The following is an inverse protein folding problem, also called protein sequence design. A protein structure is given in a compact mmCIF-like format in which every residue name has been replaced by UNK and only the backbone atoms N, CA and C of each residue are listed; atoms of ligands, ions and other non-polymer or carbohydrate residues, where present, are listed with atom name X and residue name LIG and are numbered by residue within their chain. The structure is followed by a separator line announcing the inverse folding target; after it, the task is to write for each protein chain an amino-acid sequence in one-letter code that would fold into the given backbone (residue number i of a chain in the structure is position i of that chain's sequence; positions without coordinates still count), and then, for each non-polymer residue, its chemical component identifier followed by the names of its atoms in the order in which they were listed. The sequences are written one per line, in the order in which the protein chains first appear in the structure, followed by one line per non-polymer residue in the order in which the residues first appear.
data_IF_140829723855
#
_entry.id   IF_140829723855
#
_cell.length_a   1.000
_cell.length_b   1.000
_cell.length_c   1.000
_cell.angle_alpha   90.00
_cell.angle_beta   90.00
_cell.angle_gamma   90.00
#
_symmetry.space_group_name_H-M   'P 1'
#
loop_
_entity.id
_entity.type
_entity.pdbx_description
1 polymer ?
#
# COMPACT_ATOMS: atom_id res chain seq x y z
N UNK A 1 -8.48 2.42 11.14
CA UNK A 1 -8.42 3.88 10.42
C UNK A 1 -10.20 4.08 10.41
N UNK A 2 -10.17 5.55 9.54
CA UNK A 2 -11.88 6.03 9.61
C UNK A 2 -12.56 4.77 8.73
N UNK A 3 -12.16 4.71 7.53
CA UNK A 3 -12.85 3.34 6.59
C UNK A 3 -12.79 2.15 6.95
N UNK A 4 -11.41 1.97 6.60
CA UNK A 4 -11.05 0.19 7.39
C UNK A 4 -10.18 -0.24 8.45
N UNK A 5 -10.75 -1.11 9.32
CA UNK A 5 -10.22 -1.98 9.82
C UNK A 5 -8.67 -2.58 8.84
N UNK A 6 -7.68 -2.88 9.66
CA UNK A 6 -6.36 -3.46 8.93
C UNK A 6 -5.66 -4.07 9.57
N UNK A 7 -5.59 -5.56 9.88
CA UNK A 7 -4.88 -6.20 10.32
C UNK A 7 -3.97 -6.53 9.46
N UNK A 8 -2.51 -7.58 10.27
CA UNK A 8 -1.44 -8.17 9.69
C UNK A 8 -1.77 -9.40 9.99
N UNK A 9 -2.19 -10.96 8.76
CA UNK A 9 -2.53 -12.00 9.48
C UNK A 9 -1.39 -12.79 8.85
N UNK A 10 -0.94 -13.89 9.52
CA UNK A 10 -0.09 -14.88 9.44
C UNK A 10 -0.48 -16.27 8.55
N UNK A 11 0.00 -16.98 7.81
CA UNK A 11 -0.21 -18.44 7.69
C UNK A 11 0.60 -19.35 8.55
N UNK A 12 -0.35 -20.38 8.79
CA UNK A 12 0.85 -21.56 9.27
C UNK A 12 2.50 -21.44 8.78
N UNK A 13 2.49 -21.49 7.29
CA UNK A 13 3.70 -21.39 6.17
C UNK A 13 4.94 -20.16 6.54
N UNK A 14 4.36 -19.01 7.91
CA UNK A 14 4.90 -18.11 7.82
C UNK A 14 4.63 -16.53 6.80
N UNK A 15 3.65 -17.20 5.89
CA UNK A 15 3.33 -16.11 5.07
C UNK A 15 2.55 -14.99 5.58
N UNK A 16 3.21 -13.88 5.45
CA UNK A 16 2.00 -12.49 5.91
C UNK A 16 1.62 -11.98 4.72
N UNK A 17 0.28 -11.20 5.07
CA UNK A 17 -0.42 -10.58 4.26
C UNK A 17 -1.33 -9.57 4.87
N UNK A 18 -1.86 -8.50 4.41
CA UNK A 18 -2.82 -7.22 5.00
C UNK A 18 -4.53 -7.76 4.52
N UNK A 19 -4.86 -8.27 5.77
CA UNK A 19 -6.48 -7.85 5.98
C UNK A 19 -6.84 -6.72 5.94
N UNK A 20 -7.70 -6.50 4.96
CA UNK A 20 -8.53 -5.13 4.93
C UNK A 20 -10.10 -5.58 5.50
N UNK A 21 -10.45 -4.97 6.37
CA UNK A 21 -11.74 -5.18 6.32
C UNK A 21 -13.47 -3.51 6.46
N UNK A 22 -13.27 -3.10 5.49
CA UNK A 22 -14.24 -2.13 5.63
C UNK A 22 -15.38 -1.69 6.38
N UNK A 23 -15.43 -0.42 7.06
CA UNK A 23 -16.21 -0.46 8.20
C UNK A 23 -17.56 -0.04 7.72
N UNK A 24 -18.09 0.04 6.43
CA UNK A 24 -19.26 0.67 5.85
C UNK A 24 -19.24 -0.03 4.46
N UNK A 25 -20.66 0.42 4.11
CA UNK A 25 -20.71 0.62 2.47
C UNK A 25 -20.29 1.48 1.18
N UNK A 26 -19.86 2.21 1.82
CA UNK A 26 -19.49 3.17 1.42
C UNK A 26 -17.96 3.16 1.14
N UNK A 27 -17.08 2.62 2.60
CA UNK A 27 -15.68 2.48 2.43
C UNK A 27 -15.36 1.14 1.63
N UNK A 28 -16.46 0.09 1.45
CA UNK A 28 -16.23 -1.17 0.76
C UNK A 28 -16.61 -1.05 -0.97
N UNK A 29 -17.80 0.05 -1.05
CA UNK A 29 -17.43 0.71 -2.54
C UNK A 29 -16.23 1.15 -3.13
N UNK A 30 -15.78 2.19 -2.33
CA UNK A 30 -13.99 3.03 -2.39
C UNK A 30 -13.08 1.72 -2.68
N UNK A 31 -12.77 0.94 -1.66
CA UNK A 31 -12.23 -0.11 -1.55
C UNK A 31 -12.12 -1.26 -2.97
N UNK A 32 -13.30 -1.19 -3.45
CA UNK A 32 -13.52 -2.15 -4.77
C UNK A 32 -12.82 -0.98 -6.09
N UNK A 33 -13.03 0.68 -6.04
CA UNK A 33 -12.42 1.00 -6.93
C UNK A 33 -11.16 0.66 -6.56
N UNK A 34 -10.60 1.01 -5.69
CA UNK A 34 -9.10 1.35 -5.10
C UNK A 34 -8.22 -0.12 -5.72
N UNK A 35 -9.05 -1.36 -5.64
CA UNK A 35 -8.29 -2.61 -6.06
C UNK A 35 -8.54 -2.73 -7.32
N UNK A 36 -8.96 -2.32 -8.31
CA UNK A 36 -8.74 -2.12 -9.95
C UNK A 36 -7.70 -1.13 -10.11
N UNK A 37 -7.72 -0.31 -9.49
CA UNK A 37 -6.41 0.40 -9.37
C UNK A 37 -5.17 0.03 -9.85
N UNK A 38 -5.14 -0.46 -8.01
CA UNK A 38 -4.19 -1.34 -7.47
C UNK A 38 -3.65 -2.54 -8.73
N UNK A 39 -4.43 -3.27 -9.29
CA UNK A 39 -4.13 -4.57 -10.48
C UNK A 39 -3.75 -3.16 -11.72
N UNK A 40 -4.14 -2.31 -12.11
CA UNK A 40 -4.07 -2.00 -13.50
C UNK A 40 -2.65 -1.16 -13.36
N UNK A 41 -1.95 -0.86 -11.79
CA UNK A 41 -0.88 0.38 -11.50
C UNK A 41 0.49 -1.17 -11.85
N UNK A 42 0.00 -2.21 -11.23
CA UNK A 42 0.99 -3.20 -11.18
C UNK A 42 1.37 -3.94 -12.47
N UNK A 43 0.02 -4.21 -13.49
CA UNK A 43 0.30 -4.53 -14.45
C UNK A 43 1.05 -3.62 -15.55
N UNK A 44 0.61 -2.17 -15.70
CA UNK A 44 1.74 -1.38 -15.78
C UNK A 44 2.72 -1.45 -15.66
N UNK A 45 3.08 -1.10 -14.23
CA UNK A 45 4.49 -1.09 -13.63
C UNK A 45 4.81 -2.03 -12.77
N UNK A 46 5.45 -3.19 -13.06
CA UNK A 46 5.55 -4.47 -12.04
C UNK A 46 6.50 -4.20 -11.51
N UNK A 47 7.64 -3.53 -11.73
CA UNK A 47 8.79 -2.35 -10.59
C UNK A 47 8.45 -2.03 -9.42
N UNK A 48 6.67 -1.34 -9.76
CA UNK A 48 6.47 -0.54 -8.88
C UNK A 48 5.99 -1.32 -7.58
N UNK A 49 6.31 -0.68 -6.36
CA UNK A 49 6.43 -1.77 -5.09
C UNK A 49 4.34 -1.04 -5.07
N UNK A 50 3.69 -1.24 -5.45
CA UNK A 50 2.78 -1.62 -4.69
C UNK A 50 2.20 -2.66 -4.29
N UNK A 51 1.23 -2.96 -3.57
CA UNK A 51 0.33 -4.48 -2.87
C UNK A 51 -0.52 -4.77 -3.70
N UNK A 52 -0.25 -6.28 -3.96
CA UNK A 52 -1.26 -7.32 -5.19
C UNK A 52 -2.50 -7.57 -4.26
N UNK A 53 -2.97 -7.35 -5.13
CA UNK A 53 -4.51 -8.28 -4.28
C UNK A 53 -4.72 -9.71 -4.77
N UNK A 54 -4.59 -10.35 -3.63
CA UNK A 54 -4.65 -11.69 -3.86
C UNK A 54 -5.90 -12.41 -2.96
N UNK A 55 -7.12 -11.65 -2.45
CA UNK A 55 -8.78 -11.90 -2.49
C UNK A 55 -9.31 -11.04 -2.14
N UNK A 56 -10.52 -10.59 -2.95
CA UNK A 56 -11.61 -9.58 -2.49
C UNK A 56 -12.39 -10.42 -2.56
N UNK A 57 -13.52 -9.47 -1.90
CA UNK A 57 -14.93 -10.27 -1.44
C UNK A 57 -15.44 -8.62 -1.13
N UNK A 58 -16.92 -8.72 -1.04
CA UNK A 58 -17.94 -7.37 -0.58
C UNK A 58 -17.60 -7.16 1.09
N UNK A 59 -16.80 -7.80 1.72
CA UNK A 59 -16.85 -7.95 2.99
C UNK A 59 -15.36 -7.64 3.82
N UNK A 60 -14.86 -7.95 3.12
CA UNK A 60 -13.15 -7.79 3.37
C UNK A 60 -12.10 -8.22 1.73
N UNK A 61 -10.77 -7.40 2.15
CA UNK A 61 -9.54 -7.77 0.78
C UNK A 61 -8.13 -8.26 1.68
N UNK A 62 -7.93 -9.28 1.13
CA UNK A 62 -6.65 -9.45 1.44
C UNK A 62 -5.54 -9.46 0.53
N UNK A 63 -4.22 -8.39 0.72
CA UNK A 63 -3.50 -7.90 0.20
C UNK A 63 -2.02 -8.58 0.66
N UNK A 64 -1.17 -8.36 -0.52
CA UNK A 64 0.21 -8.88 -0.73
C UNK A 64 0.74 -7.71 0.68
N UNK A 65 1.15 -8.31 1.45
CA UNK A 65 2.04 -7.29 2.80
C UNK A 65 3.28 -6.50 2.11
N UNK A 66 3.32 -5.46 2.30
CA UNK A 66 5.01 -4.94 1.71
C UNK A 66 5.78 -4.66 2.89
N UNK A 67 7.16 -5.38 2.74
CA UNK A 67 8.11 -5.11 3.71
C UNK A 67 8.28 -3.59 3.73
N UNK A 68 8.48 -3.04 4.77
CA UNK A 68 9.54 -1.74 5.04
C UNK A 68 8.48 -1.02 6.12
N UNK A 69 9.40 0.24 6.67
CA UNK A 69 9.04 1.05 7.60
C UNK A 69 7.98 2.00 6.57
N UNK A 70 7.33 2.89 7.29
CA UNK A 70 6.88 4.29 7.19
C UNK A 70 7.86 4.99 7.27
N UNK A 71 7.82 5.90 6.24
CA UNK A 71 9.02 7.24 6.11
C UNK A 71 9.02 8.09 7.87
N UNK A 72 8.13 7.79 8.60
CA UNK A 72 7.42 8.57 9.60
C UNK A 72 7.80 10.01 9.55
N UNK A 73 7.36 10.89 10.34
CA UNK A 73 7.09 12.38 10.09
C UNK A 73 9.11 13.32 9.38
N UNK A 74 8.69 13.55 8.15
CA UNK A 74 9.53 14.73 7.62
C UNK A 74 10.41 15.57 8.28
N UNK A 75 11.34 15.19 9.30
CA UNK A 75 11.30 15.98 10.04
C UNK A 75 13.01 16.62 9.28
N UNK A 76 12.97 17.74 9.14
CA UNK A 76 14.35 18.36 8.36
C UNK A 76 15.67 18.03 9.94
N UNK A 77 15.42 18.30 10.95
CA UNK A 77 16.48 18.28 12.04
C UNK A 77 16.91 16.87 12.20
N UNK A 78 16.03 15.47 12.32
CA UNK A 78 16.02 14.16 12.25
C UNK A 78 17.22 13.82 10.71
N UNK A 79 17.06 13.89 9.93
CA UNK A 79 16.84 13.61 8.48
C UNK A 79 18.17 13.67 7.82
N UNK A 80 19.33 12.93 7.70
CA UNK A 80 20.10 13.51 7.06
C UNK A 80 20.15 14.19 5.56
N UNK A 81 20.62 14.96 5.15
CA UNK A 81 20.91 15.49 3.86
C UNK A 81 20.65 14.60 2.70
N UNK A 82 21.75 13.46 2.52
CA UNK A 82 21.38 12.52 1.94
C UNK A 82 20.33 11.80 1.93
N UNK A 83 19.66 10.91 3.20
CA UNK A 83 18.55 10.34 3.00
C UNK A 83 17.50 11.21 2.54
N UNK A 84 17.02 13.29 2.88
CA UNK A 84 16.27 13.45 1.94
C UNK A 84 16.19 13.27 0.41
N UNK A 85 17.75 13.40 0.10
CA UNK A 85 17.89 13.22 -1.32
C UNK A 85 17.42 12.00 -2.09
N UNK A 86 17.56 10.98 -1.22
CA UNK A 86 17.33 9.77 -2.00
C UNK A 86 15.63 9.68 -1.52
N UNK A 87 15.24 10.48 -0.73
CA UNK A 87 13.61 10.28 -1.27
C UNK A 87 13.07 10.82 -1.64
N UNK A 88 12.94 11.98 -2.18
CA UNK A 88 12.99 13.36 -3.15
C UNK A 88 13.39 12.51 -4.40
N UNK A 89 14.43 11.58 -4.73
CA UNK A 89 14.84 10.85 -5.90
C UNK A 89 13.45 10.17 -6.31
N UNK A 90 13.27 8.98 -5.07
CA UNK A 90 12.29 7.92 -4.80
C UNK A 90 11.11 8.34 -5.75
N UNK A 91 10.40 9.78 -4.71
CA UNK A 91 9.36 9.88 -5.04
C UNK A 91 9.44 10.68 -6.42
N UNK A 92 9.77 11.67 -6.47
CA UNK A 92 10.26 12.07 -8.16
C UNK A 92 10.05 10.61 -9.00
N UNK A 93 10.85 9.60 -9.10
CA UNK A 93 10.68 8.72 -9.58
C UNK A 93 9.32 8.02 -9.68
N UNK A 94 8.36 7.85 -8.75
CA UNK A 94 7.21 7.30 -8.59
C UNK A 94 6.14 8.35 -9.49
N UNK A 95 6.51 9.53 -8.77
CA UNK A 95 5.63 10.55 -9.87
C UNK A 95 5.58 10.67 -11.49
N UNK A 96 6.64 10.26 -12.10
CA UNK A 96 7.21 10.34 -13.50
C UNK A 96 6.70 8.48 -14.05
N UNK A 97 6.90 7.62 -12.89
CA UNK A 97 6.35 6.49 -13.34
C UNK A 97 4.81 6.72 -13.63
N UNK A 98 4.15 7.07 -12.68
CA UNK A 98 2.27 7.33 -12.27
C UNK A 98 1.77 8.02 -13.38
N UNK A 99 2.71 9.19 -13.98
CA UNK A 99 2.09 10.37 -15.10
C UNK A 99 1.62 10.04 -16.30
#
# INVERSE_FOLDING_TARGET
GLSHDVYMISTEAADTYTLRIPKNKTAASIAKTGTVLLTALKRGQPTLQVPSIIYESDQFSILQFLDGEPLKSWNNLDMSVHRRETLLEGIGKLLLDVW
#
